data_IF_902309792889
#
_entry.id   IF_902309792889
#
_cell.length_a   1.000
_cell.length_b   1.000
_cell.length_c   1.000
_cell.angle_alpha   90.00
_cell.angle_beta   90.00
_cell.angle_gamma   90.00
#
_symmetry.space_group_name_H-M   'P 1'
#
loop_
_entity.id
_entity.type
_entity.pdbx_description
1 polymer ?
#
# COMPACT_ATOMS: atom_id res chain seq x y z
N UNK A 1 0.31 -19.14 7.06
CA UNK A 1 1.31 -18.05 6.83
C UNK A 1 2.06 -18.44 5.57
N UNK A 2 2.12 -18.28 4.75
CA UNK A 2 2.76 -18.61 3.45
C UNK A 2 4.33 -18.12 3.10
N UNK A 3 4.78 -19.33 3.03
CA UNK A 3 6.35 -19.64 2.81
C UNK A 3 7.17 -18.59 2.27
N UNK A 4 6.62 -18.02 1.34
CA UNK A 4 6.97 -16.81 0.39
C UNK A 4 7.00 -15.43 1.64
N UNK A 5 6.29 -15.08 1.96
CA UNK A 5 5.95 -14.34 2.48
C UNK A 5 7.14 -13.87 3.76
N UNK A 6 7.13 -15.38 4.62
CA UNK A 6 8.22 -15.29 5.77
C UNK A 6 9.64 -14.78 5.15
N UNK A 7 10.42 -15.80 4.02
CA UNK A 7 11.26 -15.66 3.63
C UNK A 7 11.27 -14.21 3.22
N UNK A 8 10.34 -13.50 2.27
CA UNK A 8 10.19 -11.88 2.17
C UNK A 8 10.84 -11.23 3.76
N UNK A 9 9.96 -11.53 4.84
CA UNK A 9 9.95 -10.45 5.66
C UNK A 9 11.05 -11.22 6.44
N UNK A 10 12.50 -12.30 6.43
CA UNK A 10 13.46 -12.01 6.96
C UNK A 10 14.55 -11.23 6.55
N UNK A 11 14.08 -11.50 4.71
CA UNK A 11 15.24 -10.47 3.85
C UNK A 11 15.27 -8.96 4.24
N UNK A 12 13.84 -8.65 4.00
CA UNK A 12 13.29 -7.47 4.56
C UNK A 12 14.15 -6.77 6.10
N UNK A 13 14.18 -7.83 7.04
CA UNK A 13 14.42 -7.81 8.57
C UNK A 13 15.68 -7.54 8.24
N UNK A 14 16.51 -8.17 7.74
CA UNK A 14 17.78 -8.53 7.60
C UNK A 14 18.76 -7.24 6.99
N UNK A 15 18.24 -7.07 5.03
CA UNK A 15 18.46 -6.34 4.43
C UNK A 15 18.49 -4.92 4.87
N UNK A 16 17.24 -4.29 4.89
CA UNK A 16 16.40 -3.08 5.09
C UNK A 16 16.63 -2.53 6.76
N UNK A 17 17.16 -3.72 7.56
CA UNK A 17 17.01 -3.34 9.13
C UNK A 17 15.83 -3.14 9.46
N UNK A 18 14.70 -3.87 9.13
CA UNK A 18 13.17 -3.53 9.11
C UNK A 18 12.61 -3.11 10.76
N UNK A 19 12.37 -1.62 11.08
CA UNK A 19 11.53 -1.77 12.21
C UNK A 19 10.21 -1.88 12.24
N UNK A 20 9.36 -2.02 12.94
CA UNK A 20 7.87 -2.60 12.71
C UNK A 20 7.52 -2.14 14.17
N UNK A 21 6.66 -0.96 13.79
CA UNK A 21 6.27 -0.44 14.89
C UNK A 21 4.33 -0.67 14.51
N UNK A 22 3.61 -0.88 15.67
CA UNK A 22 2.32 -1.34 16.07
C UNK A 22 1.78 -0.37 16.65
N UNK A 23 0.30 0.80 16.76
CA UNK A 23 -0.15 0.85 17.59
C UNK A 23 -1.66 0.16 18.03
N UNK A 24 -1.79 -0.61 17.11
CA UNK A 24 -2.70 -1.45 17.11
C UNK A 24 -2.62 -3.28 16.38
N UNK A 25 -2.90 -4.15 16.58
CA UNK A 25 -2.63 -5.30 15.44
C UNK A 25 -3.80 -5.36 14.69
N UNK A 26 -3.02 -5.38 13.45
CA UNK A 26 -3.94 -5.32 12.30
C UNK A 26 -4.25 -6.58 12.01
N UNK A 27 -5.49 -6.49 13.00
CA UNK A 27 -6.96 -7.72 12.67
C UNK A 27 -7.84 -6.74 11.52
N UNK A 28 -7.93 -7.36 10.61
CA UNK A 28 -9.00 -7.27 9.62
C UNK A 28 -9.90 -8.29 9.44
N UNK A 29 -10.65 -7.69 10.63
CA UNK A 29 -12.44 -8.42 11.18
C UNK A 29 -13.22 -8.18 10.24
N UNK A 30 -13.01 -7.11 9.88
CA UNK A 30 -13.99 -6.55 8.76
C UNK A 30 -13.29 -5.75 7.33
N UNK A 31 -14.08 -5.46 6.47
CA UNK A 31 -13.47 -4.67 5.20
C UNK A 31 -13.12 -3.68 5.41
N UNK A 32 -11.80 -3.37 5.34
CA UNK A 32 -10.99 -2.22 5.12
C UNK A 32 -10.28 -2.03 4.14
N UNK A 33 -9.56 -0.58 4.26
CA UNK A 33 -8.94 0.01 3.23
C UNK A 33 -7.76 0.59 3.81
N UNK A 34 -6.43 0.01 2.97
CA UNK A 34 -5.39 0.33 3.87
C UNK A 34 -4.52 1.11 2.68
N UNK A 35 -4.10 2.46 3.68
CA UNK A 35 -3.81 2.75 2.79
C UNK A 35 -1.96 4.07 3.28
N UNK A 36 -1.11 3.34 2.57
CA UNK A 36 0.20 3.15 2.73
C UNK A 36 0.83 4.60 2.23
N UNK A 37 1.74 5.77 2.79
CA UNK A 37 2.54 6.46 1.96
C UNK A 37 2.88 5.85 0.19
N UNK A 38 3.33 6.34 -0.43
CA UNK A 38 3.67 6.19 -1.90
C UNK A 38 5.55 6.86 -2.07
N UNK A 39 6.47 6.00 -1.59
CA UNK A 39 8.10 6.80 -2.26
C UNK A 39 8.64 6.04 -2.67
N UNK A 40 8.44 4.99 -2.90
CA UNK A 40 9.06 4.05 -3.60
C UNK A 40 8.52 2.74 -4.21
N UNK A 41 8.91 1.76 -5.20
CA UNK A 41 8.14 0.96 -6.08
C UNK A 41 8.56 -0.20 -4.86
N UNK A 42 9.66 -0.22 -3.72
CA UNK A 42 9.62 -1.03 -2.19
C UNK A 42 8.34 -1.13 -1.55
N UNK A 43 7.99 0.22 -1.57
CA UNK A 43 6.36 0.18 -0.24
C UNK A 43 5.35 -0.56 -0.65
N UNK A 44 5.09 -1.17 -1.82
CA UNK A 44 4.21 -2.24 -2.34
C UNK A 44 4.75 -3.87 -1.86
N UNK A 45 6.10 -4.11 -2.47
CA UNK A 45 6.95 -4.87 -1.40
C UNK A 45 6.31 -5.27 -0.20
N UNK A 46 6.91 -4.50 0.46
CA UNK A 46 6.89 -4.35 2.40
C UNK A 46 5.24 -4.33 2.78
N UNK A 47 4.21 -3.68 2.00
CA UNK A 47 3.27 -3.92 2.52
C UNK A 47 2.44 -5.33 2.08
N UNK A 48 2.87 -6.07 0.96
CA UNK A 48 2.35 -7.14 0.56
C UNK A 48 3.51 -8.64 1.71
N UNK A 49 4.45 -8.02 1.95
CA UNK A 49 5.47 -8.98 3.10
C UNK A 49 4.58 -8.95 4.07
N UNK A 50 4.17 -8.16 4.87
CA UNK A 50 3.62 -7.70 6.35
C UNK A 50 1.60 -8.08 6.30
N UNK A 51 1.32 -7.55 5.00
CA UNK A 51 -0.45 -7.78 5.57
C UNK A 51 -0.45 -9.09 5.20
N UNK A 52 -1.81 -9.67 5.17
CA UNK A 52 -2.73 -10.67 5.20
C UNK A 52 -2.36 -11.51 3.77
N UNK A 53 -2.53 -12.16 3.44
CA UNK A 53 -2.91 -13.17 2.16
C UNK A 53 -3.95 -12.29 1.24
N UNK A 54 -5.76 -12.42 1.76
CA UNK A 54 -6.44 -12.24 1.10
C UNK A 54 -6.55 -10.45 0.94
N UNK A 55 -5.69 -9.82 1.44
CA UNK A 55 -5.69 -8.17 1.38
C UNK A 55 -5.53 -7.94 -0.61
N UNK A 56 -6.36 -7.47 -0.98
CA UNK A 56 -6.43 -7.02 -2.57
C UNK A 56 -5.69 -5.78 -3.03
N UNK A 57 -4.96 -5.67 -3.88
CA UNK A 57 -3.99 -4.44 -4.28
C UNK A 57 -4.95 -3.85 -5.28
N UNK A 58 -5.05 -2.26 -5.08
CA UNK A 58 -5.48 -1.23 -6.57
C UNK A 58 -4.15 -0.93 -7.29
N UNK A 59 -4.10 -0.89 -8.35
CA UNK A 59 -3.15 -1.10 -9.17
C UNK A 59 -3.75 -0.89 -10.59
N UNK A 60 -2.78 0.53 -10.91
CA UNK A 60 -3.29 1.32 -12.16
C UNK A 60 -2.97 0.68 -13.25
N UNK A 61 -3.71 0.43 -14.58
CA UNK A 61 -3.59 -0.43 -15.28
C UNK A 61 -2.83 -0.29 -15.94
N UNK A 62 -2.11 0.55 -16.36
CA UNK A 62 -0.92 1.13 -17.59
C UNK A 62 0.21 0.19 -16.47
N UNK A 63 0.30 0.47 -15.20
CA UNK A 63 1.29 -0.16 -14.30
C UNK A 63 0.93 -1.73 -14.21
N UNK A 64 0.07 -2.38 -14.05
CA UNK A 64 -0.31 -3.85 -14.52
C UNK A 64 0.77 -4.60 -15.11
N UNK A 65 0.10 -3.31 -16.82
CA UNK A 65 1.06 -4.18 -18.14
C UNK A 65 2.29 -4.47 -18.17
N UNK A 66 2.80 -3.31 -16.82
CA UNK A 66 4.31 -3.38 -16.94
C UNK A 66 4.97 -4.62 -15.87
N UNK A 67 4.12 -4.83 -15.01
CA UNK A 67 4.27 -5.88 -13.47
C UNK A 67 4.21 -7.23 -14.07
N UNK A 68 3.55 -7.61 -14.76
CA UNK A 68 3.02 -8.97 -15.24
C UNK A 68 3.41 -10.27 -14.38
N UNK A 69 4.72 -10.22 -14.23
CA UNK A 69 4.75 -11.76 -13.84
C UNK A 69 4.87 -11.63 -12.12
N UNK A 70 5.49 -10.21 -11.56
CA UNK A 70 5.25 -10.22 -9.78
C UNK A 70 4.03 -10.05 -9.42
N UNK A 71 2.56 -9.50 -10.41
CA UNK A 71 1.99 -9.28 -9.93
C UNK A 71 0.98 -10.76 -9.67
N UNK A 72 1.51 -11.81 -9.94
CA UNK A 72 1.01 -13.05 -10.29
C UNK A 72 0.89 -13.90 -9.06
N UNK A 73 1.77 -12.94 -7.80
CA UNK A 73 1.97 -13.80 -6.44
C UNK A 73 0.98 -13.22 -5.84
N UNK A 74 0.36 -11.80 -6.49
CA UNK A 74 -0.72 -11.25 -5.04
C UNK A 74 -1.97 -10.92 -6.07
N UNK A 75 -3.09 -10.85 -4.83
CA UNK A 75 -4.17 -10.43 -5.55
C UNK A 75 -4.29 -9.12 -5.67
N UNK A 76 -4.84 -9.13 -6.83
CA UNK A 76 -4.83 -8.11 -7.13
C UNK A 76 -6.05 -6.78 -8.02
N UNK A 77 -6.48 -6.19 -8.39
CA UNK A 77 -7.74 -5.38 -9.23
C UNK A 77 -6.89 -4.77 -9.68
N UNK A 78 -7.43 -4.07 -11.31
CA UNK A 78 -6.41 -2.94 -12.12
C UNK A 78 -8.07 -1.91 -11.95
N UNK A 79 -7.14 -0.38 -12.26
CA UNK A 79 -8.28 0.47 -12.21
C UNK A 79 -7.69 1.69 -12.97
N UNK A 80 -8.50 2.23 -13.95
CA UNK A 80 -8.09 3.56 -14.57
C UNK A 80 -8.22 4.44 -14.02
N UNK A 81 -7.70 5.53 -13.47
CA UNK A 81 -7.91 6.25 -12.37
C UNK A 81 -8.49 7.77 -13.22
N UNK A 82 -8.58 7.60 -14.95
CA UNK A 82 -9.68 8.84 -15.32
C UNK A 82 -11.33 8.14 -15.42
N UNK A 83 -11.61 6.37 -15.72
CA UNK A 83 -12.65 6.45 -15.92
C UNK A 83 -13.44 6.26 -14.49
N UNK A 84 -15.36 6.55 -14.67
CA UNK A 84 -15.50 6.68 -13.46
C UNK A 84 -16.18 5.34 -12.68
N UNK A 85 -16.48 4.43 -14.10
CA UNK A 85 -16.21 3.14 -13.47
C UNK A 85 -15.54 2.60 -12.33
N UNK A 86 -14.04 3.14 -12.70
CA UNK A 86 -13.27 2.56 -11.08
C UNK A 86 -13.10 2.72 -9.70
N UNK A 87 -13.87 3.79 -9.42
CA UNK A 87 -14.65 3.96 -8.22
C UNK A 87 -15.95 3.21 -7.81
N UNK A 88 -17.26 2.53 -8.45
CA UNK A 88 -18.16 1.89 -8.38
C UNK A 88 -17.67 0.62 -8.38
N UNK A 89 -15.98 -0.10 -9.30
CA UNK A 89 -15.66 -1.24 -9.10
C UNK A 89 -15.06 -1.44 -7.48
N UNK A 90 -14.53 -0.80 -7.27
CA UNK A 90 -13.66 -0.64 -5.66
C UNK A 90 -14.81 -0.69 -4.69
N UNK A 91 -16.03 0.24 -5.20
CA UNK A 91 -16.85 0.31 -3.82
C UNK A 91 -17.58 -1.04 -4.20
N UNK A 92 -17.69 -1.65 -5.02
CA UNK A 92 -18.42 -2.98 -5.00
C UNK A 92 -17.42 -3.96 -4.65
N UNK A 93 -16.49 -4.11 -4.81
CA UNK A 93 -15.37 -4.63 -3.85
C UNK A 93 -15.17 -5.05 -2.70
N UNK A 94 -15.00 -3.79 -2.14
CA UNK A 94 -14.75 -3.66 -0.52
C UNK A 94 -16.33 -3.95 0.34
N UNK A 95 -17.71 -3.62 -0.73
CA UNK A 95 -18.94 -3.94 -0.51
C UNK A 95 -18.76 -5.78 0.32
N UNK A 96 -18.04 -6.08 -1.07
CA UNK A 96 -18.01 -7.71 -0.97
C UNK A 96 -17.35 -8.31 0.13
N UNK A 97 -16.82 -7.41 0.85
CA UNK A 97 -16.09 -8.40 2.03
C UNK A 97 -14.58 -8.32 1.64
N UNK A 98 -14.43 -7.92 0.66
CA UNK A 98 -13.02 -7.41 0.30
C UNK A 98 -11.97 -6.80 0.99
N UNK A 99 -10.79 -6.78 1.63
CA UNK A 99 -9.83 -5.59 2.32
C UNK A 99 -8.98 -5.15 1.06
N UNK A 100 -8.54 -4.11 0.77
CA UNK A 100 -7.77 -3.27 -0.37
C UNK A 100 -6.96 -2.69 0.20
N UNK A 101 -5.87 -2.84 -0.48
CA UNK A 101 -4.51 -1.84 -0.14
C UNK A 101 -4.49 -0.42 -1.24
N UNK A 102 -5.08 0.51 -1.48
CA UNK A 102 -5.13 1.61 -1.95
C UNK A 102 -4.04 2.62 -1.25
N UNK A 103 -2.81 3.11 -2.81
CA UNK A 103 -1.67 3.89 -2.41
C UNK A 103 -2.37 5.68 -2.63
N UNK A 104 -3.07 6.32 -1.65
CA UNK A 104 -4.16 7.77 -1.70
C UNK A 104 -2.93 8.84 -2.57
N UNK A 105 -1.83 8.78 -2.80
CA UNK A 105 -1.28 9.83 -3.88
C UNK A 105 -1.58 9.26 -5.27
N UNK A 106 -1.71 8.25 -5.44
CA UNK A 106 -2.30 7.48 -6.80
C UNK A 106 -0.89 7.74 -7.77
N UNK A 107 0.43 8.01 -7.24
CA UNK A 107 1.76 7.97 -7.82
C UNK A 107 2.85 7.74 -6.73
N UNK A 108 4.34 7.30 -7.16
CA UNK A 108 5.47 7.33 -6.23
C UNK A 108 5.27 9.10 -6.08
N UNK A 109 5.72 9.29 -4.65
CA UNK A 109 6.50 10.35 -4.90
C UNK A 109 7.86 11.29 -5.49
N UNK A 110 8.01 12.02 -5.81
CA UNK A 110 9.18 13.08 -6.30
C UNK A 110 10.24 13.91 -5.64
N UNK A 111 9.16 14.00 -4.46
CA UNK A 111 9.98 15.07 -3.28
C UNK A 111 10.09 13.85 -2.23
N UNK A 112 9.68 13.08 -2.15
CA UNK A 112 10.09 12.13 -0.60
C UNK A 112 8.80 12.50 0.53
N UNK A 113 8.05 13.49 0.33
CA UNK A 113 6.89 14.03 0.85
C UNK A 113 6.08 13.13 0.43
N UNK A 114 4.48 13.61 1.94
CA UNK A 114 3.18 13.11 1.30
C UNK A 114 2.80 14.37 0.42
N UNK A 115 2.49 13.78 -0.37
CA UNK A 115 1.75 14.18 -1.86
C UNK A 115 -0.20 14.75 -1.29
N UNK A 116 -0.49 14.78 -2.51
CA UNK A 116 -2.05 15.28 -2.92
C UNK A 116 -2.44 13.49 -2.49
N UNK A 117 -3.63 13.69 -1.68
CA UNK A 117 -4.44 12.42 -1.35
C UNK A 117 -5.89 12.30 -1.93
N UNK A 118 -6.23 12.10 -2.92
CA UNK A 118 -7.28 11.73 -3.42
C UNK A 118 -8.54 11.55 -2.54
N UNK A 119 -9.31 12.35 -3.14
CA UNK A 119 -10.74 12.14 -2.44
C UNK A 119 -11.34 11.19 -2.70
N UNK A 120 -11.21 10.30 -3.54
CA UNK A 120 -11.73 8.69 -4.41
C UNK A 120 -12.20 7.79 -2.65
N UNK A 121 -11.07 7.92 -2.06
CA UNK A 121 -10.51 7.10 -0.76
C UNK A 121 -11.81 7.53 -0.02
N UNK A 122 -11.72 8.64 0.51
CA UNK A 122 -12.94 9.32 1.39
C UNK A 122 -14.36 8.59 0.94
N UNK A 123 -14.27 8.60 -0.59
CA UNK A 123 -16.08 8.66 -0.77
C UNK A 123 -16.37 6.78 -0.55
N UNK A 124 -15.25 5.96 -0.91
CA UNK A 124 -14.90 4.49 -0.83
C UNK A 124 -15.53 4.23 0.43
N UNK A 125 -14.74 4.98 0.98
CA UNK A 125 -14.51 4.42 3.01
C UNK A 125 -15.94 4.90 3.45
N UNK A 126 -16.96 6.15 3.00
CA UNK A 126 -18.07 6.41 3.55
C UNK A 126 -18.93 5.55 2.95
N UNK A 127 -18.90 5.32 1.22
CA UNK A 127 -20.06 4.53 0.79
C UNK A 127 -20.18 2.77 1.34
N UNK A 128 -18.89 2.27 1.96
CA UNK A 128 -19.15 1.35 2.13
C UNK A 128 -18.93 0.48 3.45
N UNK A 129 -18.58 1.71 4.53
CA UNK A 129 -18.22 2.20 5.72
C UNK A 129 -17.16 1.17 6.34
N UNK A 130 -16.38 1.17 5.22
CA UNK A 130 -14.84 0.41 5.67
C UNK A 130 -14.18 0.86 6.65
N UNK A 131 -13.40 0.28 7.56
CA UNK A 131 -12.37 0.92 8.02
C UNK A 131 -11.08 1.40 7.42
N UNK A 132 -10.70 2.60 7.52
CA UNK A 132 -9.12 2.98 7.17
C UNK A 132 -7.81 2.70 7.72
N UNK A 133 -7.26 2.29 7.02
CA UNK A 133 -5.62 1.64 8.19
C UNK A 133 -4.91 2.40 7.73
N UNK A 134 -3.83 3.25 8.08
CA UNK A 134 -2.72 4.23 7.72
C UNK A 134 -1.51 3.43 8.38
N UNK A 135 -0.89 2.90 6.95
CA UNK A 135 0.72 2.97 6.94
C UNK A 135 1.64 3.69 6.82
N UNK A 136 2.63 4.24 7.15
CA UNK A 136 3.67 4.81 7.25
C UNK A 136 4.83 4.50 6.82
N UNK A 137 5.58 4.74 5.75
CA UNK A 137 6.59 4.06 5.73
C UNK A 137 7.65 5.23 5.36
N UNK A 138 8.90 4.99 6.30
CA UNK A 138 9.97 5.85 6.44
C UNK A 138 11.61 5.28 5.75
N UNK A 139 12.46 6.31 5.76
CA UNK A 139 13.40 5.49 4.67
C UNK A 139 13.37 4.74 3.44
N UNK A 140 12.73 4.34 2.69
CA UNK A 140 12.46 4.04 1.72
C UNK A 140 12.15 4.89 0.46
N UNK A 141 12.36 6.65 0.83
CA UNK A 141 12.67 7.42 -0.29
C UNK A 141 14.14 7.33 -0.40
N UNK A 142 14.97 7.41 0.69
CA UNK A 142 16.59 6.71 0.30
C UNK A 142 16.68 5.32 -0.67
N UNK A 143 16.05 4.80 -1.12
CA UNK A 143 16.28 3.27 -2.07
C UNK A 143 16.41 4.00 -3.29
N UNK A 144 17.33 3.22 -3.90
CA UNK A 144 17.41 3.46 -5.54
C UNK A 144 16.51 3.03 -6.37
N UNK A 145 14.95 2.24 -5.61
CA UNK A 145 13.53 1.75 -6.56
C UNK A 145 12.94 3.21 -5.94
N UNK A 146 13.73 4.21 -5.62
CA UNK A 146 12.52 5.48 -4.92
C UNK A 146 12.64 6.33 -6.99
N UNK A 147 11.59 7.21 -6.34
CA UNK A 147 11.20 8.29 -7.43
C UNK A 147 12.30 9.44 -6.62
N UNK A 148 12.58 9.54 -5.66
CA UNK A 148 12.72 11.05 -5.41
C UNK A 148 14.06 11.49 -5.84
N UNK A 149 14.51 12.07 -6.38
CA UNK A 149 15.46 12.75 -7.72
C UNK A 149 16.01 14.00 -6.71
N UNK A 150 17.41 13.64 -6.71
CA UNK A 150 18.39 14.58 -7.03
C UNK A 150 19.01 15.26 -5.14
N UNK A 151 18.38 14.64 -4.48
CA UNK A 151 18.68 15.47 -2.91
C UNK A 151 18.88 14.25 -1.77
N UNK A 152 19.46 13.81 -1.95
CA UNK A 152 19.82 12.22 -1.21
C UNK A 152 20.51 11.43 -1.60
N UNK A 153 21.69 10.65 -1.17
CA UNK A 153 22.67 9.51 -1.69
C UNK A 153 21.60 8.22 -1.69
N UNK A 154 21.27 7.57 -2.65
CA UNK A 154 20.51 6.67 -2.46
C UNK A 154 21.72 4.93 -2.32
N UNK A 155 20.53 4.23 -1.53
CA UNK A 155 20.89 2.92 -0.94
C UNK A 155 20.50 2.22 -1.52
N UNK A 156 21.24 0.74 -1.86
CA UNK A 156 20.60 -0.66 -1.77
C UNK A 156 19.42 -1.09 -1.28
N UNK A 157 19.98 -0.54 -0.26
CA UNK A 157 19.00 -1.37 1.48
C UNK A 157 19.17 -0.45 2.45
N UNK A 158 18.55 0.87 2.19
CA UNK A 158 18.14 1.86 2.93
C UNK A 158 17.45 1.20 4.28
N UNK A 159 17.93 1.90 5.58
CA UNK A 159 17.13 1.69 6.59
C UNK A 159 15.54 2.10 6.70
N UNK A 160 14.75 0.63 7.16
CA UNK A 160 13.25 1.14 7.22
C UNK A 160 12.38 0.90 8.08
N UNK A 161 11.65 1.99 8.85
CA UNK A 161 10.70 2.13 9.39
C UNK A 161 9.40 1.76 8.86
N UNK A 162 8.30 0.51 9.29
CA UNK A 162 7.00 0.91 9.13
C UNK A 162 6.09 1.23 10.28
N UNK A 163 5.01 1.74 10.02
CA UNK A 163 4.38 2.63 11.45
C UNK A 163 3.03 2.10 10.88
N UNK A 164 2.27 1.71 11.62
CA UNK A 164 0.65 1.03 11.22
C UNK A 164 0.44 1.53 12.42
N UNK A 165 -1.02 2.99 12.06
CA UNK A 165 -1.35 3.78 12.88
C UNK A 165 -2.88 3.10 13.26
N UNK A 166 -3.74 4.20 14.15
CA UNK A 166 -4.72 3.12 14.70
C UNK A 166 -5.78 3.60 13.61
N UNK A 167 -6.59 2.74 13.42
CA UNK A 167 -7.90 2.62 12.23
C UNK A 167 -9.01 3.02 12.61
N UNK A 168 -9.65 4.25 11.76
CA UNK A 168 -11.16 4.90 12.11
C UNK A 168 -11.82 4.30 11.07
N UNK A 169 -13.08 4.87 11.52
CA UNK A 169 -14.18 5.21 9.79
C UNK A 169 -14.43 6.07 9.89
N UNK A 170 -14.82 6.89 8.73
CA UNK A 170 -15.14 8.29 8.34
C UNK A 170 -16.73 8.63 8.45
N UNK A 171 -17.56 9.24 9.71
CA UNK A 171 -18.53 9.62 9.51
C UNK A 171 -19.08 10.52 8.93
N UNK A 172 -20.38 9.98 7.96
CA UNK A 172 -21.22 10.67 7.16
C UNK A 172 -21.24 11.90 6.76
#
# INVERSE_FOLDING_TARGET
>A
MNILKLILRLFLKLFFKTKLTYHQQILLNEPSIIIPNHTSFLDAVFVFAYLPNDVCFVINTRIAKKLELPLKLINYVTIDPLSPYSLKKLINLVKSGQSVVIFPEGRISRTGMLMKVYNGIGLIALKTNATLVPIIFTGLKYSKLSRVTDKFKAHFFPQVSMYIGDSFKLDP
#
